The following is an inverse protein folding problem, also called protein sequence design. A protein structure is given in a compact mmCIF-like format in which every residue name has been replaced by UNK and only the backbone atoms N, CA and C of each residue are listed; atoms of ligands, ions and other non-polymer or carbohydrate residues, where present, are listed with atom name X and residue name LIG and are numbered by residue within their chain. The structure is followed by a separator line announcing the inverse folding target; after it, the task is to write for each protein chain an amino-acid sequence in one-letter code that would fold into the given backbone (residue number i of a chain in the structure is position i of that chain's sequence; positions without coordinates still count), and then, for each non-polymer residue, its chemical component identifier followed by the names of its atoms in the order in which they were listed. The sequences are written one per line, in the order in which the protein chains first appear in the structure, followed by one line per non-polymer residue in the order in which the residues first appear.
data_IF_459984692307
#
_entry.id   IF_459984692307
#
_cell.length_a   1.000
_cell.length_b   1.000
_cell.length_c   1.000
_cell.angle_alpha   90.00
_cell.angle_beta   90.00
_cell.angle_gamma   90.00
#
_symmetry.space_group_name_H-M   'P 1'
#
loop_
_entity.id
_entity.type
_entity.pdbx_description
1 polymer ?
#
# COMPACT_ATOMS: atom_id res chain seq x y z
N UNK A 1 19.11 5.28 -14.19
CA UNK A 1 17.96 4.90 -13.97
C UNK A 1 17.31 4.06 -12.89
N UNK A 2 18.38 2.81 -12.93
CA UNK A 2 18.43 1.92 -12.11
C UNK A 2 18.54 2.64 -10.73
N UNK A 3 19.68 3.68 -10.19
CA UNK A 3 20.03 3.65 -9.24
C UNK A 3 18.83 4.82 -8.68
N UNK A 4 17.88 5.43 -9.87
CA UNK A 4 16.67 6.57 -8.98
C UNK A 4 15.72 5.19 -8.45
N UNK A 5 15.37 4.52 -9.38
CA UNK A 5 14.27 3.41 -8.99
C UNK A 5 14.73 2.78 -7.43
N UNK A 6 16.27 2.28 -6.98
CA UNK A 6 16.45 1.97 -6.15
C UNK A 6 16.53 2.71 -5.24
N UNK A 7 17.34 3.87 -4.91
CA UNK A 7 16.65 5.37 -3.88
C UNK A 7 15.23 4.97 -3.63
N UNK A 8 14.52 5.42 -4.92
CA UNK A 8 13.31 5.87 -4.59
C UNK A 8 12.00 5.04 -4.10
N UNK A 9 12.90 3.47 -4.05
CA UNK A 9 12.04 2.03 -3.46
C UNK A 9 12.83 1.66 -2.38
N UNK A 10 14.07 2.51 -2.07
CA UNK A 10 14.62 2.37 -0.32
C UNK A 10 13.48 3.34 -0.03
N UNK A 11 13.04 4.42 0.18
CA UNK A 11 12.36 5.49 0.52
C UNK A 11 11.55 4.68 0.90
N UNK A 12 10.38 4.21 0.05
CA UNK A 12 9.09 3.46 -0.23
C UNK A 12 9.32 2.21 1.09
N UNK A 13 10.15 1.70 1.55
CA UNK A 13 10.51 0.49 2.31
C UNK A 13 10.74 0.64 3.76
N UNK A 14 11.52 2.16 3.68
CA UNK A 14 11.81 2.65 4.99
C UNK A 14 10.36 3.75 5.60
N UNK A 15 9.75 3.48 4.66
CA UNK A 15 8.27 4.39 4.89
C UNK A 15 7.49 3.17 5.52
N UNK A 16 7.68 1.93 5.23
CA UNK A 16 7.08 0.96 6.35
C UNK A 16 6.48 0.94 7.03
N UNK A 17 7.85 1.42 8.27
CA UNK A 17 8.11 1.64 9.90
C UNK A 17 7.18 3.11 10.07
N UNK A 18 7.11 3.67 9.59
CA UNK A 18 6.14 4.82 9.82
C UNK A 18 4.27 4.62 9.60
N UNK A 19 3.84 5.50 10.50
CA UNK A 19 2.19 5.85 10.09
C UNK A 19 1.83 6.26 8.75
N UNK A 20 1.15 4.60 8.36
CA UNK A 20 0.64 4.60 6.80
C UNK A 20 -0.91 5.40 7.11
N UNK A 21 -1.89 5.02 8.34
CA UNK A 21 -2.90 5.25 9.15
C UNK A 21 -2.96 5.53 10.16
N UNK A 22 -3.85 6.68 10.54
CA UNK A 22 -3.84 7.24 11.87
C UNK A 22 -5.22 7.03 12.11
N UNK A 23 -6.05 6.28 11.93
CA UNK A 23 -7.67 5.78 12.65
C UNK A 23 -7.82 6.30 14.04
N UNK A 24 -8.93 6.60 14.60
CA UNK A 24 -9.46 7.24 16.03
C UNK A 24 -8.47 6.13 16.74
N UNK A 25 -8.28 4.48 16.46
CA UNK A 25 -8.06 3.40 17.27
C UNK A 25 -6.43 3.13 17.52
N UNK A 26 -5.64 4.45 16.64
CA UNK A 26 -4.50 3.93 17.13
C UNK A 26 -3.68 3.97 15.74
N UNK A 27 -2.45 4.87 15.68
CA UNK A 27 -1.35 4.80 14.34
C UNK A 27 -1.29 2.95 13.71
N UNK A 28 -1.02 2.66 12.79
CA UNK A 28 -0.99 1.54 12.02
C UNK A 28 0.51 2.05 11.20
N UNK A 29 1.05 1.20 11.00
CA UNK A 29 2.18 1.17 9.87
C UNK A 29 1.79 0.31 8.99
N UNK A 30 2.79 0.30 8.09
CA UNK A 30 2.46 -0.55 6.98
C UNK A 30 2.95 -2.19 7.32
N UNK A 31 3.83 -1.99 7.96
CA UNK A 31 4.50 -3.48 8.83
C UNK A 31 2.92 -4.27 9.80
N UNK A 32 2.41 -3.20 10.69
CA UNK A 32 1.44 -3.27 11.60
C UNK A 32 0.23 -4.11 10.59
N UNK A 33 -0.38 -3.05 9.50
CA UNK A 33 -1.37 -3.93 8.61
C UNK A 33 -1.40 -5.08 8.01
N UNK A 34 -0.36 -4.91 7.45
CA UNK A 34 0.40 -6.43 6.84
C UNK A 34 0.12 -7.99 8.04
N UNK A 35 0.82 -7.24 9.81
CA UNK A 35 1.19 -8.66 10.36
C UNK A 35 -0.93 -8.62 11.09
N UNK A 36 -1.51 -7.49 11.25
CA UNK A 36 -2.79 -7.61 11.36
C UNK A 36 -3.67 -8.48 10.74
N UNK A 37 -3.37 -8.26 9.03
CA UNK A 37 -3.82 -9.21 7.92
C UNK A 37 -3.86 -10.41 8.08
N UNK A 38 -2.32 -10.39 8.25
CA UNK A 38 -1.71 -12.39 8.44
C UNK A 38 -2.40 -13.06 9.64
N UNK A 39 -2.33 -12.20 10.60
CA UNK A 39 -2.06 -13.55 12.29
C UNK A 39 -3.26 -13.50 12.63
N UNK A 40 -4.54 -12.57 12.44
CA UNK A 40 -5.34 -12.66 13.27
C UNK A 40 -6.12 -14.21 13.27
N UNK A 41 -6.43 -14.80 14.79
CA UNK A 41 -7.41 -15.91 15.29
C UNK A 41 -8.34 -16.54 14.53
N UNK A 42 -9.54 -15.53 14.17
CA UNK A 42 -10.70 -15.48 13.42
C UNK A 42 -10.28 -15.68 11.90
N UNK A 43 -8.70 -15.87 11.58
CA UNK A 43 -8.48 -15.43 10.10
C UNK A 43 -8.91 -13.83 9.67
N UNK A 44 -9.28 -14.09 8.10
CA UNK A 44 -9.58 -12.92 7.27
C UNK A 44 -11.25 -12.39 7.96
N UNK A 45 -12.30 -13.18 8.97
CA UNK A 45 -13.10 -13.04 9.14
C UNK A 45 -13.25 -12.37 10.69
N UNK A 46 -12.42 -12.37 11.23
CA UNK A 46 -11.77 -11.41 12.66
C UNK A 46 -11.52 -9.87 12.16
N UNK A 47 -10.66 -9.99 11.29
CA UNK A 47 -10.21 -8.46 11.45
C UNK A 47 -11.44 -7.53 10.93
N UNK A 48 -11.95 -8.29 9.88
CA UNK A 48 -13.25 -7.49 9.16
C UNK A 48 -14.72 -7.98 9.23
N UNK A 49 -14.61 -7.95 10.57
CA UNK A 49 -15.94 -8.45 11.27
C UNK A 49 -17.28 -7.46 10.65
N UNK A 50 -16.77 -6.31 10.13
CA UNK A 50 -17.58 -4.67 9.86
C UNK A 50 -18.12 -5.66 8.27
N UNK A 51 -17.61 -6.63 7.34
CA UNK A 51 -17.29 -6.84 6.15
C UNK A 51 -18.62 -8.08 6.44
N UNK A 52 -19.51 -8.29 6.00
CA UNK A 52 -20.41 -9.27 6.17
C UNK A 52 -20.06 -10.41 5.00
N UNK A 53 -19.77 -11.60 5.51
CA UNK A 53 -19.50 -13.05 4.41
C UNK A 53 -20.69 -13.09 3.99
N UNK A 54 -21.74 -12.48 3.57
CA UNK A 54 -22.88 -13.04 2.81
C UNK A 54 -22.93 -12.20 1.40
N UNK A 55 -21.98 -11.80 1.37
CA UNK A 55 -22.10 -10.37 0.01
C UNK A 55 -20.41 -10.42 -0.71
N UNK A 56 -20.81 -10.56 -2.15
CA UNK A 56 -19.54 -10.61 -3.03
C UNK A 56 -19.28 -9.40 -3.20
N UNK A 57 -19.44 -8.60 -2.57
CA UNK A 57 -18.52 -7.31 -2.30
C UNK A 57 -17.83 -6.86 -1.51
N UNK A 58 -17.91 -7.71 -0.49
CA UNK A 58 -16.78 -7.80 0.70
C UNK A 58 -15.41 -8.68 0.36
N UNK A 59 -15.73 -10.05 0.06
CA UNK A 59 -14.50 -10.42 -1.04
C UNK A 59 -13.60 -10.04 -1.72
N UNK A 60 -14.79 -9.32 -2.56
CA UNK A 60 -13.69 -8.40 -3.45
C UNK A 60 -12.77 -7.40 -3.09
N UNK A 61 -13.68 -6.43 -2.36
CA UNK A 61 -12.87 -5.44 -1.41
C UNK A 61 -11.73 -6.35 -1.09
N UNK A 62 -11.59 -7.32 -0.16
CA UNK A 62 -10.63 -7.96 0.57
C UNK A 62 -9.62 -8.18 -0.41
N UNK A 63 -9.69 -9.20 -1.35
CA UNK A 63 -8.98 -9.58 -2.88
C UNK A 63 -8.30 -8.55 -3.03
N UNK A 64 -8.78 -7.23 -3.10
CA UNK A 64 -8.18 -5.74 -4.03
C UNK A 64 -7.47 -5.28 -2.78
N UNK A 65 -7.55 -5.29 -1.53
CA UNK A 65 -6.59 -5.22 -0.53
C UNK A 65 -5.31 -5.74 -0.41
N UNK A 66 -5.94 -6.98 -0.51
CA UNK A 66 -4.29 -7.72 -0.74
C UNK A 66 -3.66 -7.45 -1.89
N UNK A 67 -4.31 -7.39 -2.74
CA UNK A 67 -3.72 -7.28 -4.52
C UNK A 67 -2.79 -6.12 -4.32
N UNK A 68 -3.02 -4.98 -3.87
CA UNK A 68 -2.62 -3.61 -3.36
C UNK A 68 -1.36 -4.07 -2.78
N UNK A 69 -1.63 -4.20 -1.62
CA UNK A 69 -0.66 -4.44 -0.38
C UNK A 69 0.48 -5.48 -0.95
N UNK A 70 0.31 -6.44 -1.92
CA UNK A 70 1.25 -7.35 -2.83
C UNK A 70 2.15 -6.66 -3.64
N UNK A 71 1.36 -5.82 -4.15
CA UNK A 71 1.41 -5.30 -5.34
C UNK A 71 2.74 -3.65 -4.95
N UNK A 72 2.24 -3.19 -3.92
CA UNK A 72 3.31 -2.59 -3.37
C UNK A 72 4.75 -3.29 -2.64
N UNK A 73 4.50 -4.65 -2.01
CA UNK A 73 5.27 -5.01 -1.65
C UNK A 73 6.04 -5.70 -2.85
N UNK A 74 5.62 -5.85 -4.39
CA UNK A 74 6.61 -6.29 -5.48
C UNK A 74 6.92 -5.08 -5.56
N UNK A 75 6.42 -4.12 -6.14
CA UNK A 75 6.89 -2.73 -6.28
C UNK A 75 8.25 -2.51 -5.85
N UNK A 76 8.33 -2.70 -4.49
CA UNK A 76 9.30 -2.04 -3.77
C UNK A 76 10.81 -3.49 -4.05
N UNK A 77 10.38 -4.44 -3.91
CA UNK A 77 11.14 -5.85 -4.44
C UNK A 77 11.86 -5.20 -5.75
N UNK A 78 11.07 -5.02 -6.59
CA UNK A 78 11.85 -4.99 -8.29
C UNK A 78 12.20 -3.56 -7.96
N UNK A 79 11.61 -2.58 -7.46
CA UNK A 79 12.43 -1.40 -7.51
C UNK A 79 14.44 -0.92 -6.92
N UNK A 80 14.26 -2.06 -5.57
CA UNK A 80 15.28 -2.45 -4.97
C UNK A 80 16.60 -3.07 -5.89
N UNK A 81 15.97 -3.76 -6.69
CA UNK A 81 16.95 -4.89 -7.39
C UNK A 81 16.97 -3.46 -8.87
N UNK A 82 16.74 -2.34 -8.82
CA UNK A 82 16.44 -1.54 -10.19
C UNK A 82 16.17 -1.53 -11.71
N UNK A 83 15.20 -2.31 -11.24
CA UNK A 83 13.92 -2.82 -12.34
C UNK A 83 12.83 -1.65 -12.36
N UNK A 84 12.92 -0.93 -13.61
CA UNK A 84 11.91 -0.04 -14.14
C UNK A 84 10.55 -0.16 -13.88
N UNK A 85 10.31 -1.61 -14.18
CA UNK A 85 8.70 -1.32 -13.17
C UNK A 85 8.79 -1.20 -12.47
N UNK A 86 9.28 -1.39 -11.38
CA UNK A 86 8.97 -1.63 -9.78
C UNK A 86 8.79 -0.38 -9.46
N UNK A 87 8.81 0.83 -9.18
CA UNK A 87 7.58 2.00 -9.18
C UNK A 87 6.38 1.84 -9.69
N UNK A 88 6.05 1.33 -10.72
CA UNK A 88 5.02 1.30 -11.52
C UNK A 88 4.06 0.55 -11.04
N UNK A 89 4.62 -0.78 -10.75
CA UNK A 89 3.85 -1.67 -10.14
C UNK A 89 3.28 -1.37 -8.51
N UNK A 90 4.24 -0.42 -8.01
CA UNK A 90 4.46 -0.03 -6.36
C UNK A 90 2.87 0.89 -6.61
N UNK A 91 3.28 1.33 -8.13
CA UNK A 91 1.70 3.19 -7.78
C UNK A 91 0.51 2.13 -8.17
N UNK A 92 0.35 1.10 -9.22
CA UNK A 92 -0.86 0.30 -8.88
C UNK A 92 -1.24 -0.64 -7.74
N UNK A 93 -0.25 -0.83 -7.06
CA UNK A 93 -0.76 -1.17 -5.69
C UNK A 93 -1.26 -0.38 -4.64
N UNK A 94 -0.47 1.22 -4.85
CA UNK A 94 -1.09 2.15 -3.66
C UNK A 94 -2.09 2.39 -4.69
N UNK A 95 -2.51 2.50 -5.61
CA UNK A 95 -3.76 2.70 -6.16
C UNK A 95 -4.93 1.83 -5.90
N UNK A 96 -4.63 0.43 -5.75
CA UNK A 96 -5.63 -0.39 -5.09
C UNK A 96 -5.82 0.01 -3.66
N UNK A 97 -4.64 0.13 -2.86
CA UNK A 97 -4.85 0.24 -1.60
C UNK A 97 -6.12 1.09 -1.02
N UNK A 98 -5.57 2.20 -1.64
CA UNK A 98 -5.69 3.76 -1.42
C UNK A 98 -7.55 3.71 -1.99
N UNK A 99 -7.86 2.94 -3.04
CA UNK A 99 -9.48 2.97 -3.37
C UNK A 99 -10.39 2.09 -2.77
N UNK A 100 -9.55 1.16 -1.77
CA UNK A 100 -10.23 0.12 -0.66
C UNK A 100 -10.32 0.92 0.43
N UNK A 101 -9.16 1.64 1.09
CA UNK A 101 -9.49 2.54 2.27
C UNK A 101 -10.13 3.85 1.72
N UNK A 102 -10.21 4.31 1.37
CA UNK A 102 -10.81 5.45 0.70
C UNK A 102 -12.80 4.97 0.62
N UNK A 103 -12.70 3.47 -0.04
CA UNK A 103 -14.10 2.81 0.42
C UNK A 103 -14.79 2.72 1.72
N UNK A 104 -13.54 2.27 2.38
CA UNK A 104 -14.19 2.04 4.15
C UNK A 104 -14.39 3.13 4.76
N UNK A 105 -13.18 3.62 4.68
CA UNK A 105 -13.19 5.18 5.69
C UNK A 105 -14.07 6.54 5.04
N UNK A 106 -14.31 6.79 4.06
CA UNK A 106 -14.96 7.95 2.90
C UNK A 106 -14.08 8.94 2.93
N UNK A 107 -15.05 9.80 3.28
CA UNK A 107 -14.26 11.29 3.39
C UNK A 107 -13.59 11.48 4.57
N UNK A 108 -13.62 10.41 5.77
CA UNK A 108 -12.82 10.53 6.32
C UNK A 108 -11.49 10.03 6.55
N UNK A 109 -11.35 9.61 5.15
CA UNK A 109 -9.81 8.73 4.51
C UNK A 109 -8.79 9.58 5.12
N UNK A 110 -9.12 11.06 4.24
CA UNK A 110 -7.65 12.18 4.09
C UNK A 110 -7.49 12.41 5.28
N UNK A 111 -7.90 12.84 6.36
CA UNK A 111 -7.55 13.00 7.73
C UNK A 111 -7.42 11.87 8.55
N UNK A 112 -7.17 10.42 8.41
CA UNK A 112 -6.56 9.20 8.80
C UNK A 112 -4.86 9.37 7.93
N UNK A 113 -4.75 10.18 7.32
CA UNK A 113 -3.34 9.63 6.25
C UNK A 113 -2.03 10.30 6.79
N UNK A 114 -1.25 8.87 7.34
CA UNK A 114 -0.03 9.03 7.99
C UNK A 114 1.28 9.11 6.53
N UNK A 115 2.09 9.98 7.31
CA UNK A 115 3.47 10.44 7.11
C UNK A 115 3.81 9.23 6.19
N UNK A 116 4.19 8.04 6.60
CA UNK A 116 4.53 6.78 5.98
C UNK A 116 3.56 6.66 4.56
N UNK A 117 2.35 6.96 4.58
CA UNK A 117 1.65 6.64 3.26
C UNK A 117 2.34 7.63 2.23
N UNK A 118 2.60 8.72 2.19
CA UNK A 118 2.36 9.81 1.47
C UNK A 118 4.17 10.05 1.54
N UNK A 119 4.58 9.45 2.09
CA UNK A 119 6.18 8.58 1.79
C UNK A 119 6.50 7.52 0.81
N UNK A 120 5.60 6.76 0.87
CA UNK A 120 5.35 5.46 -0.14
C UNK A 120 4.86 5.70 -1.23
N UNK A 121 3.74 7.00 -0.96
CA UNK A 121 3.40 7.34 -2.24
C UNK A 121 4.29 7.72 -3.27
N UNK A 122 5.05 9.26 -2.71
CA UNK A 122 5.56 10.02 -3.73
C UNK A 122 7.27 9.70 -3.70
N UNK A 123 7.53 8.61 -3.01
CA UNK A 123 8.78 7.56 -3.53
C UNK A 123 8.40 7.00 -4.51
N UNK A 124 7.17 6.04 -5.05
CA UNK A 124 6.77 5.50 -6.05
C UNK A 124 6.13 6.61 -7.23
N UNK A 125 5.77 7.80 -6.83
CA UNK A 125 5.68 8.86 -7.72
C UNK A 125 7.06 9.09 -8.58
N UNK A 126 7.56 9.64 -7.24
CA UNK A 126 9.54 9.92 -8.49
C UNK A 126 10.20 8.91 -9.01
N UNK A 127 9.94 7.69 -7.85
CA UNK A 127 10.88 6.85 -8.88
C UNK A 127 10.07 5.79 -10.00
N UNK A 128 8.42 6.51 -10.52
CA UNK A 128 7.91 6.45 -11.66
C UNK A 128 8.28 7.23 -12.86
N UNK A 129 8.28 8.72 -12.39
CA UNK A 129 8.71 9.55 -13.34
C UNK A 129 9.68 10.15 -13.53
N UNK A 130 10.98 9.94 -12.59
CA UNK A 130 12.06 9.83 -13.11
C UNK A 130 13.36 8.87 -13.42
N UNK A 131 12.58 7.23 -13.01
CA UNK A 131 12.73 6.03 -13.58
C UNK A 131 12.27 5.55 -14.96
N UNK A 132 11.04 5.81 -15.32
CA UNK A 132 10.59 5.58 -16.43
C UNK A 132 10.31 6.40 -17.63
N UNK A 133 10.93 7.63 -17.94
CA UNK A 133 11.30 8.48 -18.88
C UNK A 133 11.92 8.45 -20.04
N UNK A 134 12.45 7.44 -20.33
CA UNK A 134 13.33 7.08 -21.86
C UNK A 134 12.64 6.10 -22.97
N UNK A 135 11.40 5.38 -22.55
CA UNK A 135 10.25 4.92 -23.31
C UNK A 135 9.53 4.32 -22.80
N UNK A 136 8.48 5.24 -22.70
CA UNK A 136 7.00 5.31 -22.59
C UNK A 136 6.74 6.04 -24.12
#
# INVERSE_FOLDING_TARGET
MRLVSFLTSLIVLLSFALPWLRPPSGEMTFIGILDQVLTTPHGFEGVFWWLNPASTGSILTFVTFFAGMFLVLLGVFFGILGGRLGPGVGLVGMFLFTTVAWYIYGEGFVDIIGEGYLLGLGGFVAGFVLGGGKYL
#
